data_IF_517433412017
#
_entry.id   IF_517433412017
#
_cell.length_a   1.000
_cell.length_b   1.000
_cell.length_c   1.000
_cell.angle_alpha   90.00
_cell.angle_beta   90.00
_cell.angle_gamma   90.00
#
_symmetry.space_group_name_H-M   'P 1'
#
loop_
_entity.id
_entity.type
_entity.pdbx_description
1 polymer ?
#
# COMPACT_ATOMS: atom_id res chain seq x y z
N UNK A 1 1.34 -6.10 -10.73
CA UNK A 1 0.96 -5.24 -9.93
C UNK A 1 2.44 -4.80 -9.43
N UNK A 2 1.96 -3.60 -8.70
CA UNK A 2 2.84 -2.54 -7.77
C UNK A 2 3.92 -3.20 -6.99
N UNK A 3 5.34 -2.62 -7.04
CA UNK A 3 6.71 -3.19 -6.55
C UNK A 3 6.58 -3.11 -5.17
N UNK A 4 6.45 -1.58 -4.95
CA UNK A 4 6.30 -1.64 -3.38
C UNK A 4 5.28 -0.60 -2.89
N UNK A 5 4.94 -0.79 -1.82
CA UNK A 5 3.84 0.05 -1.14
C UNK A 5 4.30 0.15 0.30
N UNK A 6 4.34 1.97 0.54
CA UNK A 6 4.52 2.71 1.57
C UNK A 6 3.03 2.84 2.09
N UNK A 7 2.93 2.87 3.56
CA UNK A 7 1.88 2.76 4.28
C UNK A 7 1.90 3.61 5.37
N UNK A 8 1.29 5.14 5.35
CA UNK A 8 1.48 5.81 6.22
C UNK A 8 0.57 6.70 7.30
N UNK A 9 0.36 6.80 8.15
CA UNK A 9 -0.86 7.03 9.35
C UNK A 9 -0.61 8.83 9.81
N UNK A 10 -1.43 9.17 9.63
CA UNK A 10 -1.74 10.27 10.51
C UNK A 10 -2.84 10.11 11.21
N UNK A 11 -3.03 11.29 12.21
CA UNK A 11 -4.28 11.96 13.17
C UNK A 11 -5.22 13.18 12.48
N UNK A 12 -3.83 14.03 12.19
CA UNK A 12 -4.32 15.30 11.56
C UNK A 12 -4.37 15.61 10.20
N UNK A 13 -3.99 14.76 9.43
CA UNK A 13 -3.76 14.59 8.04
C UNK A 13 -2.81 15.64 7.31
N UNK A 14 -2.01 16.10 8.33
CA UNK A 14 -1.19 17.15 7.85
C UNK A 14 0.57 16.61 7.67
N UNK A 15 0.60 15.89 8.93
CA UNK A 15 1.94 15.57 9.55
C UNK A 15 1.44 13.60 9.36
N UNK A 16 2.21 13.31 8.44
CA UNK A 16 2.43 11.60 8.39
C UNK A 16 3.86 11.11 9.39
N UNK A 17 3.49 11.23 10.51
CA UNK A 17 4.52 10.81 11.79
C UNK A 17 5.46 9.53 11.75
N UNK A 18 6.41 8.81 12.32
CA UNK A 18 6.25 7.13 11.89
C UNK A 18 7.28 6.79 10.92
N UNK A 19 7.29 5.80 10.59
CA UNK A 19 8.29 5.38 9.92
C UNK A 19 6.79 4.47 9.02
N UNK A 20 7.20 4.42 7.99
CA UNK A 20 6.30 4.04 6.80
C UNK A 20 6.38 2.02 7.09
N UNK A 21 5.27 1.73 7.25
CA UNK A 21 4.42 0.60 6.46
C UNK A 21 5.35 0.11 5.39
N UNK A 22 6.34 -0.74 5.28
CA UNK A 22 6.71 -1.03 3.87
C UNK A 22 6.67 -2.17 3.37
N UNK A 23 6.02 -2.84 2.45
CA UNK A 23 5.29 -4.05 1.84
C UNK A 23 6.09 -3.87 -0.17
N UNK A 24 6.79 -4.94 0.20
CA UNK A 24 7.40 -4.88 -1.18
C UNK A 24 6.68 -6.63 -1.71
N UNK A 25 6.22 -6.13 -3.28
CA UNK A 25 5.38 -7.37 -3.65
C UNK A 25 6.90 -7.88 -4.58
N UNK A 26 7.31 -9.25 -4.45
CA UNK A 26 7.75 -9.75 -4.87
C UNK A 26 7.41 -10.93 -6.25
N UNK A 27 7.07 -10.36 -7.67
CA UNK A 27 6.45 -11.49 -8.13
C UNK A 27 7.12 -12.15 -9.35
N UNK A 28 6.91 -13.19 -10.00
CA UNK A 28 7.41 -14.12 -11.06
C UNK A 28 6.41 -13.17 -11.89
N UNK A 29 7.00 -13.03 -13.11
CA UNK A 29 6.56 -12.10 -14.28
C UNK A 29 6.11 -12.40 -15.39
N UNK A 30 5.53 -14.00 -15.30
CA UNK A 30 4.85 -14.63 -16.38
C UNK A 30 3.57 -14.57 -16.47
N UNK A 31 2.96 -13.95 -15.60
CA UNK A 31 1.54 -14.07 -15.86
C UNK A 31 0.55 -12.68 -15.06
N UNK A 32 -0.08 -11.88 -15.96
CA UNK A 32 -0.76 -10.89 -15.68
C UNK A 32 -1.89 -11.08 -15.10
N UNK A 33 -2.27 -11.52 -14.11
CA UNK A 33 -3.80 -12.10 -13.42
C UNK A 33 -3.57 -10.64 -12.32
N UNK A 34 -4.81 -10.50 -11.92
CA UNK A 34 -5.24 -9.57 -10.61
C UNK A 34 -4.92 -10.32 -10.16
N UNK A 35 -4.66 -10.02 -8.55
CA UNK A 35 -3.80 -9.99 -7.52
C UNK A 35 -4.77 -9.59 -6.35
N UNK A 36 -4.61 -10.03 -5.05
CA UNK A 36 -5.54 -9.22 -3.91
C UNK A 36 -4.04 -9.29 -2.72
N UNK A 37 -4.34 -8.63 -2.74
CA UNK A 37 -3.02 -7.81 -1.79
C UNK A 37 -3.34 -7.05 -0.14
N UNK A 38 -2.88 -8.00 0.71
CA UNK A 38 -3.49 -7.76 1.98
C UNK A 38 -1.64 -7.64 2.69
N UNK A 39 -2.15 -6.32 3.40
CA UNK A 39 -0.97 -5.64 4.33
C UNK A 39 -1.50 -5.59 5.47
N UNK A 40 -0.37 -6.19 6.29
CA UNK A 40 -0.94 -5.73 8.12
C UNK A 40 -0.76 -4.67 8.36
N UNK A 41 -1.54 -3.80 9.05
CA UNK A 41 -1.29 -2.32 9.52
C UNK A 41 -0.62 -2.13 10.64
N UNK A 42 -0.39 -3.31 11.04
CA UNK A 42 0.21 -3.53 13.12
C UNK A 42 -0.79 -2.91 14.11
N UNK A 43 -1.54 -2.46 14.22
CA UNK A 43 -2.38 -1.46 14.46
C UNK A 43 -1.87 -0.21 15.09
N UNK A 44 -1.34 0.40 14.10
CA UNK A 44 -0.96 1.57 14.15
C UNK A 44 -2.73 2.12 13.81
N UNK A 45 -2.38 3.32 14.73
CA UNK A 45 -3.81 4.47 14.90
C UNK A 45 -3.57 5.49 14.04
N UNK A 46 -4.30 5.95 13.24
CA UNK A 46 -4.67 7.28 12.67
C UNK A 46 -6.29 7.07 11.92
N UNK A 47 -6.31 8.80 11.77
CA UNK A 47 -7.47 8.86 10.97
C UNK A 47 -7.52 9.24 9.32
N UNK A 48 -5.75 9.13 9.09
CA UNK A 48 -5.59 9.59 7.57
C UNK A 48 -4.63 8.37 7.22
N UNK A 49 -4.47 7.96 6.26
CA UNK A 49 -3.91 7.15 5.67
C UNK A 49 -3.36 7.62 4.32
N UNK A 50 -1.79 7.50 3.94
CA UNK A 50 -0.93 8.03 2.35
C UNK A 50 -0.52 6.51 2.17
N UNK A 51 -1.34 6.56 0.89
CA UNK A 51 -0.74 5.08 0.24
C UNK A 51 0.32 5.77 -0.85
N UNK A 52 1.84 5.20 -0.92
CA UNK A 52 2.73 5.47 -1.82
C UNK A 52 3.07 4.43 -2.72
N UNK A 53 2.55 3.92 -3.44
CA UNK A 53 2.46 2.44 -4.57
C UNK A 53 3.94 2.94 -5.58
N UNK A 54 4.98 2.16 -5.35
CA UNK A 54 5.89 1.96 -6.59
C UNK A 54 5.33 1.55 -7.86
N UNK A 55 5.74 2.05 -8.90
CA UNK A 55 5.18 0.82 -10.23
C UNK A 55 6.47 -0.02 -10.40
N UNK A 56 5.69 -0.84 -11.30
CA UNK A 56 6.63 -2.04 -11.67
C UNK A 56 6.46 -2.61 -12.76
N UNK A 57 5.85 -1.59 -13.62
CA UNK A 57 5.38 -1.73 -15.18
C UNK A 57 4.92 -0.37 -15.37
N UNK A 58 4.59 -0.06 -16.20
CA UNK A 58 3.97 1.49 -17.41
C UNK A 58 2.61 1.54 -16.21
N UNK A 59 2.11 0.94 -15.90
CA UNK A 59 0.82 1.21 -15.25
C UNK A 59 0.23 0.51 -14.30
N UNK A 60 -0.25 1.25 -12.85
CA UNK A 60 -0.69 0.60 -11.81
C UNK A 60 -2.63 0.88 -12.38
N UNK A 61 -2.86 -0.91 -12.10
CA UNK A 61 -4.42 -0.72 -12.21
C UNK A 61 -5.12 -1.31 -10.73
N UNK A 62 -5.98 -0.48 -10.05
CA UNK A 62 -6.64 -1.00 -8.69
C UNK A 62 -8.07 -0.51 -8.92
N UNK A 63 -8.27 -1.96 -8.58
CA UNK A 63 -10.11 -1.82 -9.06
C UNK A 63 -10.44 -1.52 -7.37
N UNK A 64 -10.26 -1.92 -6.16
CA UNK A 64 -10.57 -1.34 -4.63
C UNK A 64 -9.55 -1.43 -3.86
N UNK A 65 -9.90 -0.01 -2.49
CA UNK A 65 -9.12 -0.88 -1.60
C UNK A 65 -9.88 -0.56 -0.16
N UNK A 66 -9.55 -1.47 0.50
CA UNK A 66 -11.05 -1.58 1.43
C UNK A 66 -9.50 -1.38 3.12
N UNK A 67 -10.24 -1.11 4.13
CA UNK A 67 -9.57 -0.66 5.24
C UNK A 67 -10.12 -1.72 6.96
N UNK A 68 -9.72 -2.64 7.02
CA UNK A 68 -10.28 -3.48 7.82
C UNK A 68 -9.60 -2.86 9.19
N UNK A 69 -10.10 -2.00 9.91
CA UNK A 69 -9.93 -1.43 11.07
C UNK A 69 -10.28 -1.51 12.32
#
# INVERSE_FOLDING_TARGET
VFSQVEVSFSIGGTLFMGEPIIYNYMEDKIFETSRNITIKLHHRVGKFVKLQLYFSSKWIMLSEIIFDS
#
